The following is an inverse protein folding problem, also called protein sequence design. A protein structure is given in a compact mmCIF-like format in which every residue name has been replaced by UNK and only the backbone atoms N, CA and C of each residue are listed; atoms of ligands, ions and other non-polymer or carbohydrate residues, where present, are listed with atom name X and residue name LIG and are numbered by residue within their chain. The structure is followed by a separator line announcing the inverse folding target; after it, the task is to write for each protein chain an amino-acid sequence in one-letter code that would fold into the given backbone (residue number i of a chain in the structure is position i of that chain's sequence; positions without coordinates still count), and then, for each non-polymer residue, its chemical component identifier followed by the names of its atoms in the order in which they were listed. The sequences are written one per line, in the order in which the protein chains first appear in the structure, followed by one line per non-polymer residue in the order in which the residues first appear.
data_IF_963995780350
#
_entry.id   IF_963995780350
#
_cell.length_a   1.000
_cell.length_b   1.000
_cell.length_c   1.000
_cell.angle_alpha   90.00
_cell.angle_beta   90.00
_cell.angle_gamma   90.00
#
_symmetry.space_group_name_H-M   'P 1'
#
loop_
_entity.id
_entity.type
_entity.pdbx_description
1 polymer ?
#
# COMPACT_ATOMS: atom_id res chain seq x y z
N UNK A 1 13.73 11.92 -4.05
CA UNK A 1 14.49 12.45 -2.65
C UNK A 1 15.98 12.07 -2.91
N UNK A 2 16.93 12.97 -2.65
CA UNK A 2 18.53 12.25 -2.81
C UNK A 2 18.35 12.10 -1.23
N UNK A 3 19.24 11.45 -0.76
CA UNK A 3 20.08 11.69 0.40
C UNK A 3 20.98 12.59 0.16
N UNK A 4 21.30 13.22 1.44
CA UNK A 4 21.71 14.42 1.67
C UNK A 4 22.83 14.12 3.43
N UNK A 5 21.82 13.61 4.14
CA UNK A 5 21.55 13.12 5.53
C UNK A 5 20.99 11.43 5.94
N UNK A 6 21.85 10.93 4.78
CA UNK A 6 20.86 9.69 5.56
C UNK A 6 20.50 9.22 7.11
N UNK A 7 19.27 8.60 7.04
CA UNK A 7 18.92 8.19 8.39
C UNK A 7 18.56 9.53 9.45
N UNK A 8 18.54 10.62 8.99
CA UNK A 8 18.25 11.87 9.22
C UNK A 8 17.72 13.01 8.66
N UNK A 9 17.10 12.77 7.32
CA UNK A 9 16.43 13.88 6.83
C UNK A 9 15.26 14.35 7.07
N UNK A 10 14.86 13.56 8.34
CA UNK A 10 12.99 13.96 8.65
C UNK A 10 13.42 14.56 10.15
N UNK A 11 14.79 14.56 10.85
CA UNK A 11 14.81 14.78 12.07
C UNK A 11 13.82 16.20 12.57
N UNK A 12 14.18 17.18 11.92
CA UNK A 12 13.69 18.77 12.19
C UNK A 12 12.38 18.45 11.94
N UNK A 13 11.73 18.11 11.20
CA UNK A 13 9.91 17.68 10.89
C UNK A 13 9.49 16.65 11.81
N UNK A 14 10.54 15.91 12.39
CA UNK A 14 9.73 14.78 13.23
C UNK A 14 9.47 15.70 14.91
N UNK A 15 10.33 16.57 15.14
CA UNK A 15 10.82 16.85 16.21
C UNK A 15 9.70 17.98 16.80
N UNK A 16 8.96 18.99 15.22
CA UNK A 16 8.00 19.59 15.46
C UNK A 16 6.61 18.84 15.59
N UNK A 17 6.73 17.69 14.99
CA UNK A 17 5.38 16.50 14.70
C UNK A 17 4.85 16.31 16.39
N UNK A 18 6.12 16.10 16.69
CA UNK A 18 5.97 15.16 18.03
C UNK A 18 5.99 16.13 19.54
N UNK A 19 6.33 17.22 19.23
CA UNK A 19 6.10 17.82 20.44
C UNK A 19 4.68 18.47 20.17
N UNK A 20 3.86 18.42 19.36
CA UNK A 20 2.59 19.03 19.20
C UNK A 20 1.95 17.44 19.28
N UNK A 21 2.40 16.26 19.20
CA UNK A 21 1.75 14.93 19.37
C UNK A 21 1.83 14.73 20.88
N UNK A 22 2.98 15.29 21.59
CA UNK A 22 3.02 14.84 22.60
C UNK A 22 1.89 15.53 23.98
N UNK A 23 1.57 17.11 23.81
CA UNK A 23 0.27 17.43 24.39
C UNK A 23 -0.76 16.76 24.38
N UNK A 24 -1.05 16.20 23.00
CA UNK A 24 -2.33 15.49 22.88
C UNK A 24 -2.88 13.97 23.43
N UNK A 25 -1.37 13.39 22.55
CA UNK A 25 -1.22 11.69 22.49
C UNK A 25 -2.70 11.30 22.01
N UNK A 26 -3.80 11.95 21.13
CA UNK A 26 -4.87 11.99 20.89
C UNK A 26 -5.56 11.97 19.54
N UNK A 27 -6.04 11.21 18.62
CA UNK A 27 -6.76 11.75 17.12
C UNK A 27 -7.92 11.08 17.48
N UNK A 28 -8.92 11.90 17.03
CA UNK A 28 -10.26 12.01 16.51
C UNK A 28 -10.10 11.06 14.57
N UNK A 29 -10.64 10.32 14.57
CA UNK A 29 -11.35 10.42 13.13
C UNK A 29 -12.78 11.18 13.09
N UNK A 30 -12.12 12.14 11.59
CA UNK A 30 -14.18 12.36 11.21
C UNK A 30 -14.20 11.16 9.93
N UNK A 31 -15.58 10.47 10.43
CA UNK A 31 -15.87 9.77 9.35
C UNK A 31 -16.50 8.49 10.12
N UNK A 32 -17.06 7.79 10.88
CA UNK A 32 -17.26 6.46 11.22
C UNK A 32 -18.11 5.90 9.94
N UNK A 33 -17.48 5.68 8.96
CA UNK A 33 -17.41 5.16 7.90
C UNK A 33 -16.48 3.57 7.34
N UNK A 34 -16.28 3.04 6.41
CA UNK A 34 -15.50 2.11 6.27
C UNK A 34 -13.90 2.27 6.45
N UNK A 35 -13.83 3.78 5.50
CA UNK A 35 -12.22 4.44 5.69
C UNK A 35 -12.06 4.53 7.59
N UNK A 36 -12.53 5.21 8.00
CA UNK A 36 -12.83 5.25 9.56
C UNK A 36 -12.34 3.69 10.37
N UNK A 37 -13.40 3.13 10.10
CA UNK A 37 -12.51 1.90 10.50
C UNK A 37 -11.60 1.18 10.38
N UNK A 38 -11.14 0.95 9.37
CA UNK A 38 -9.74 0.77 8.88
C UNK A 38 -8.83 1.61 9.23
N UNK A 39 -9.08 2.93 9.22
CA UNK A 39 -7.82 3.36 10.43
C UNK A 39 -8.06 3.81 11.48
N UNK A 40 -9.31 2.95 12.69
CA UNK A 40 -8.74 2.73 13.99
C UNK A 40 -8.34 1.80 13.89
N UNK A 41 -8.17 0.65 13.21
CA UNK A 41 -7.16 -0.32 13.75
C UNK A 41 -5.99 -0.24 13.90
N UNK A 42 -5.52 0.77 12.91
CA UNK A 42 -4.01 1.42 12.94
C UNK A 42 -3.92 2.16 14.30
N UNK A 43 -4.92 2.84 14.25
CA UNK A 43 -4.57 3.85 15.50
C UNK A 43 -4.96 3.19 17.24
N UNK A 44 -5.08 2.47 17.08
CA UNK A 44 -5.79 1.07 18.16
C UNK A 44 -4.46 0.71 18.62
N UNK A 45 -3.55 -0.08 17.53
CA UNK A 45 -2.69 -0.51 17.63
C UNK A 45 -2.05 -0.22 18.45
N UNK A 46 -1.90 1.87 18.41
CA UNK A 46 -0.64 2.53 18.80
C UNK A 46 -0.75 3.27 19.82
N UNK A 47 -2.50 2.87 20.30
CA UNK A 47 -2.84 3.06 21.69
C UNK A 47 -3.34 4.43 21.26
N UNK A 48 -3.50 5.28 20.65
CA UNK A 48 -3.97 6.65 19.87
C UNK A 48 -5.36 7.04 19.64
N UNK A 49 -6.53 5.48 19.57
CA UNK A 49 -7.87 6.34 18.64
C UNK A 49 -8.17 7.05 19.75
N UNK A 50 -9.18 8.11 19.75
CA UNK A 50 -9.45 9.12 20.96
C UNK A 50 -11.23 9.07 20.33
N UNK A 51 -11.33 8.04 19.46
CA UNK A 51 -13.22 8.38 19.41
C UNK A 51 -13.19 8.72 17.58
N UNK A 52 -14.49 8.73 17.29
CA UNK A 52 -15.26 9.34 16.16
C UNK A 52 -16.21 10.43 16.42
N UNK A 53 -16.06 10.84 15.46
CA UNK A 53 -16.58 12.54 14.83
C UNK A 53 -17.19 12.15 13.67
N UNK A 54 -18.70 12.46 13.29
CA UNK A 54 -19.77 12.51 12.47
C UNK A 54 -20.52 13.18 12.39
N UNK A 55 -21.10 13.59 11.35
CA UNK A 55 -22.46 14.58 10.58
C UNK A 55 -23.81 13.39 11.16
N UNK A 56 -23.78 12.06 11.10
CA UNK A 56 -24.56 11.39 10.85
C UNK A 56 -25.46 11.37 11.95
N UNK A 57 -26.58 12.25 12.39
CA UNK A 57 -27.08 11.64 13.37
C UNK A 57 -27.70 10.18 14.04
N UNK A 58 -27.64 9.31 12.85
CA UNK A 58 -27.79 8.03 13.51
C UNK A 58 -26.85 7.35 14.01
N UNK A 59 -25.67 7.88 13.47
CA UNK A 59 -24.32 6.88 13.47
C UNK A 59 -23.88 7.35 15.37
N UNK A 60 -24.43 8.84 15.55
CA UNK A 60 -23.84 9.37 16.69
C UNK A 60 -24.44 8.98 17.86
N UNK A 61 -26.16 8.56 17.57
CA UNK A 61 -26.87 7.32 18.09
C UNK A 61 -26.41 6.05 18.64
N UNK A 62 -26.16 5.56 17.59
CA UNK A 62 -26.08 4.16 17.53
C UNK A 62 -24.32 3.75 17.75
N UNK A 63 -23.46 4.68 17.89
CA UNK A 63 -21.89 4.36 17.83
C UNK A 63 -21.92 3.36 16.61
N UNK A 64 -20.45 3.44 16.63
CA UNK A 64 -19.59 2.42 15.72
C UNK A 64 -18.57 1.54 16.10
N UNK A 65 -19.24 0.06 15.88
CA UNK A 65 -17.61 -0.85 16.57
C UNK A 65 -17.45 -0.33 18.09
N UNK A 66 -18.20 -0.38 18.90
CA UNK A 66 -18.65 -0.70 20.19
C UNK A 66 -17.88 0.91 20.95
N UNK A 67 -17.50 2.36 19.83
CA UNK A 67 -16.87 3.27 20.10
C UNK A 67 -18.46 4.43 19.77
N UNK A 68 -18.26 5.46 20.76
CA UNK A 68 -18.88 6.71 20.49
C UNK A 68 -18.72 7.49 19.39
N UNK A 69 -19.69 7.52 18.83
CA UNK A 69 -19.42 8.86 17.74
C UNK A 69 -19.93 10.03 18.40
N UNK A 70 -19.27 11.33 18.08
CA UNK A 70 -19.66 12.45 18.66
C UNK A 70 -20.55 13.19 17.42
N UNK A 71 -20.82 14.20 17.68
CA UNK A 71 -20.48 15.71 16.61
C UNK A 71 -19.68 16.58 17.14
N UNK A 72 -19.42 17.52 16.14
CA UNK A 72 -18.31 17.85 16.01
C UNK A 72 -18.36 18.92 17.16
N UNK A 73 -19.58 19.93 17.35
CA UNK A 73 -19.81 20.95 18.55
C UNK A 73 -19.42 19.98 19.92
N UNK A 74 -20.00 18.87 19.87
CA UNK A 74 -19.58 18.26 21.36
C UNK A 74 -17.84 17.84 21.37
N UNK A 75 -17.55 17.34 20.31
CA UNK A 75 -15.98 17.99 20.28
C UNK A 75 -15.04 19.01 20.95
N UNK A 76 -15.60 20.02 20.58
CA UNK A 76 -15.35 21.41 20.70
C UNK A 76 -15.61 21.68 21.88
N UNK A 77 -16.53 21.16 22.53
CA UNK A 77 -17.05 21.57 23.91
C UNK A 77 -16.14 20.47 24.87
N UNK A 78 -15.86 19.66 24.32
CA UNK A 78 -14.87 18.93 25.73
C UNK A 78 -13.52 19.70 26.00
N UNK A 79 -13.11 20.02 25.34
CA UNK A 79 -11.73 20.81 25.19
C UNK A 79 -10.29 19.95 25.39
N UNK A 80 -11.05 18.82 24.97
CA UNK A 80 -10.00 17.35 24.74
C UNK A 80 -9.34 17.46 23.35
N UNK A 81 -8.21 18.27 23.66
CA UNK A 81 -7.65 18.72 22.57
C UNK A 81 -7.01 17.88 22.22
N UNK A 82 -6.93 17.27 20.89
CA UNK A 82 -6.69 15.99 19.89
C UNK A 82 -6.08 16.40 18.48
N UNK A 83 -5.94 15.74 17.29
CA UNK A 83 -5.73 15.88 16.38
C UNK A 83 -7.03 15.08 15.53
N UNK A 84 -7.56 16.06 14.93
CA UNK A 84 -8.63 15.41 13.84
C UNK A 84 -8.22 14.84 12.90
N UNK A 85 -8.28 13.14 12.39
CA UNK A 85 -8.29 12.91 10.98
C UNK A 85 -9.36 12.85 10.08
N UNK A 86 -9.29 13.29 8.70
CA UNK A 86 -10.41 13.33 7.81
C UNK A 86 -10.88 11.81 7.22
N UNK A 87 -11.20 10.79 7.83
CA UNK A 87 -11.41 9.43 7.09
C UNK A 87 -12.70 9.38 6.35
N UNK A 88 -13.10 10.24 5.49
CA UNK A 88 -14.01 9.86 4.03
C UNK A 88 -14.17 9.81 2.88
N UNK A 89 -14.92 9.78 1.66
CA UNK A 89 -15.19 9.93 0.50
C UNK A 89 -14.17 11.13 0.15
N UNK A 90 -13.93 11.22 -1.26
CA UNK A 90 -12.54 12.09 -1.65
C UNK A 90 -14.02 12.89 -1.72
N UNK A 91 -14.99 12.77 -2.31
CA UNK A 91 -15.95 14.09 -2.34
C UNK A 91 -16.61 15.03 -1.27
N UNK A 92 -16.67 14.04 -0.24
CA UNK A 92 -16.98 14.47 1.35
C UNK A 92 -15.73 15.52 1.83
N UNK A 93 -14.33 14.86 1.45
CA UNK A 93 -13.27 15.62 2.40
C UNK A 93 -13.66 17.47 2.19
N UNK A 94 -13.55 18.17 1.23
CA UNK A 94 -14.04 19.88 1.21
C UNK A 94 -15.14 20.04 1.70
N UNK A 95 -16.10 19.51 2.35
CA UNK A 95 -16.87 19.82 3.20
C UNK A 95 -16.33 20.05 4.72
N UNK A 96 -15.78 18.62 4.82
CA UNK A 96 -15.60 18.41 6.19
C UNK A 96 -14.33 18.96 6.64
N UNK A 97 -13.64 19.70 5.67
CA UNK A 97 -12.35 20.71 6.02
C UNK A 97 -12.81 22.11 6.41
N UNK A 98 -14.23 22.36 5.56
CA UNK A 98 -14.51 23.68 5.17
C UNK A 98 -15.75 23.66 6.90
N UNK A 99 -15.79 23.05 7.52
CA UNK A 99 -16.83 22.74 8.46
C UNK A 99 -15.63 22.87 10.21
N UNK A 100 -14.47 22.32 9.53
CA UNK A 100 -13.55 22.50 10.62
C UNK A 100 -12.61 23.82 10.52
N UNK A 101 -12.53 23.98 9.31
CA UNK A 101 -12.10 25.83 9.35
C UNK A 101 -13.33 26.63 10.13
N UNK A 102 -14.51 26.65 9.90
CA UNK A 102 -15.11 27.63 9.95
C UNK A 102 -15.21 27.70 11.74
N UNK A 103 -14.85 26.23 12.20
CA UNK A 103 -14.96 26.01 13.23
C UNK A 103 -13.68 26.42 14.36
N UNK A 104 -12.81 27.41 13.27
CA UNK A 104 -11.69 27.53 13.86
C UNK A 104 -10.50 26.08 13.90
N UNK A 105 -10.32 25.08 13.71
CA UNK A 105 -9.40 24.59 13.31
C UNK A 105 -8.64 24.64 11.48
N UNK A 106 -7.50 24.54 12.10
CA UNK A 106 -6.40 25.06 11.20
C UNK A 106 -5.94 23.53 10.05
N UNK A 107 -6.24 23.18 9.37
CA UNK A 107 -5.14 22.45 8.27
C UNK A 107 -3.65 22.10 8.56
N UNK A 108 -3.10 20.73 8.30
CA UNK A 108 -1.89 21.09 9.08
C UNK A 108 -1.78 21.36 10.57
N UNK A 109 -2.30 21.93 11.99
CA UNK A 109 -1.90 22.11 12.84
C UNK A 109 -3.21 20.88 13.58
N UNK A 110 -4.50 20.85 13.74
CA UNK A 110 -5.64 21.01 14.28
C UNK A 110 -6.39 19.24 13.82
N UNK A 111 -6.06 19.41 12.22
CA UNK A 111 -6.81 18.60 11.60
C UNK A 111 -5.70 18.49 10.39
N UNK A 112 -5.87 16.83 9.56
CA UNK A 112 -5.55 16.09 8.20
C UNK A 112 -6.27 15.77 7.55
N UNK A 113 -6.22 15.63 6.39
CA UNK A 113 -6.82 14.77 5.52
C UNK A 113 -6.02 13.19 5.53
N UNK A 114 -7.15 12.14 5.33
CA UNK A 114 -7.09 11.01 5.59
C UNK A 114 -5.94 10.83 4.98
N UNK A 115 -5.64 10.59 3.76
CA UNK A 115 -3.94 10.25 2.83
C UNK A 115 -3.21 11.19 3.06
N UNK A 116 -3.05 12.22 3.87
CA UNK A 116 -1.77 12.42 4.06
C UNK A 116 -1.43 12.61 5.44
N UNK A 117 -2.36 12.35 6.65
CA UNK A 117 -2.16 12.06 7.33
C UNK A 117 -1.06 10.57 7.38
N UNK A 118 -2.15 9.38 6.98
CA UNK A 118 -1.51 8.05 6.36
C UNK A 118 0.17 8.11 5.51
N UNK A 119 0.31 8.44 4.80
CA UNK A 119 1.30 8.76 4.07
C UNK A 119 2.79 9.86 4.19
N UNK A 120 1.85 10.74 5.17
CA UNK A 120 3.42 11.58 5.71
C UNK A 120 3.48 12.02 7.08
N UNK A 121 2.22 11.96 8.02
CA UNK A 121 2.56 12.00 9.32
C UNK A 121 2.45 10.82 10.45
N UNK A 122 1.53 9.59 9.72
CA UNK A 122 1.88 8.17 10.69
C UNK A 122 3.27 7.62 10.70
N UNK A 123 3.74 7.69 9.59
CA UNK A 123 4.93 6.94 9.24
C UNK A 123 6.29 7.51 10.31
N UNK A 124 5.96 9.22 10.52
CA UNK A 124 7.15 9.92 11.23
C UNK A 124 6.85 9.63 12.56
N UNK A 125 5.07 9.53 12.94
CA UNK A 125 5.31 9.49 14.18
C UNK A 125 5.54 7.65 14.62
N UNK A 126 5.06 7.13 13.71
CA UNK A 126 5.77 5.51 14.16
C UNK A 126 7.26 5.31 14.12
N UNK A 127 7.97 6.11 13.60
CA UNK A 127 9.58 5.66 13.31
C UNK A 127 9.90 6.73 14.89
N UNK A 128 9.77 8.15 14.97
CA UNK A 128 10.42 8.80 15.96
C UNK A 128 10.18 8.89 17.21
N UNK A 129 8.52 8.63 17.69
CA UNK A 129 7.19 8.37 18.45
C UNK A 129 7.68 7.31 19.30
N UNK A 130 7.01 6.34 18.93
CA UNK A 130 6.46 4.96 19.09
C UNK A 130 8.05 3.89 18.88
N UNK A 131 8.78 4.40 18.67
CA UNK A 131 10.26 3.28 17.83
C UNK A 131 9.75 2.60 17.11
N UNK A 132 8.76 2.20 16.03
CA UNK A 132 8.38 1.00 15.23
C UNK A 132 8.55 1.54 13.72
N UNK A 133 9.56 0.61 13.14
CA UNK A 133 9.55 0.47 11.28
C UNK A 133 8.06 0.16 10.73
N UNK A 134 7.75 1.06 10.20
CA UNK A 134 6.27 0.98 9.50
C UNK A 134 6.10 1.18 8.19
N UNK A 135 5.76 0.42 7.14
CA UNK A 135 5.22 0.33 6.00
C UNK A 135 3.59 0.26 5.49
N UNK A 136 3.26 1.26 4.83
CA UNK A 136 1.91 0.95 4.50
C UNK A 136 1.41 -0.47 3.65
N UNK A 137 2.12 -0.65 2.56
CA UNK A 137 2.48 -1.75 2.03
C UNK A 137 3.96 -2.16 1.18
N UNK A 138 3.92 -3.79 1.37
CA UNK A 138 5.07 -4.31 1.40
C UNK A 138 4.75 -5.59 0.84
N UNK A 139 5.15 -6.35 -0.67
CA UNK A 139 4.59 -7.19 -1.71
C UNK A 139 5.93 -8.24 -1.79
N UNK A 140 5.40 -9.44 -2.65
CA UNK A 140 6.22 -10.54 -3.14
C UNK A 140 5.27 -10.56 -4.05
N UNK A 141 6.32 -10.40 -5.41
CA UNK A 141 5.89 -11.29 -6.77
C UNK A 141 6.42 -12.60 -6.48
N UNK A 142 5.33 -13.43 -6.73
CA UNK A 142 5.28 -14.84 -6.67
C UNK A 142 5.71 -15.75 -8.06
N UNK A 143 5.49 -14.81 -9.13
CA UNK A 143 5.23 -16.07 -10.41
C UNK A 143 5.25 -14.71 -11.38
N UNK A 144 5.57 -14.74 -12.72
CA UNK A 144 5.25 -14.14 -13.59
C UNK A 144 4.08 -14.24 -14.82
N UNK A 145 3.44 -15.83 -14.30
CA UNK A 145 3.01 -16.55 -15.22
C UNK A 145 1.46 -15.75 -14.56
N UNK A 146 0.58 -15.54 -15.38
CA UNK A 146 -0.65 -15.22 -16.05
C UNK A 146 -1.59 -15.78 -16.92
N UNK A 147 -3.08 -15.63 -16.55
CA UNK A 147 -4.04 -16.58 -17.27
C UNK A 147 -4.21 -15.05 -18.33
N UNK A 148 -3.96 -14.11 -18.59
CA UNK A 148 -4.42 -13.02 -18.90
C UNK A 148 -2.85 -12.07 -19.68
N UNK A 149 -3.25 -11.63 -20.82
CA UNK A 149 -2.01 -11.14 -21.58
C UNK A 149 -2.28 -10.10 -22.06
N UNK A 150 -2.07 -9.04 -20.88
CA UNK A 150 -2.86 -7.78 -21.14
C UNK A 150 -1.57 -6.97 -21.80
N UNK A 151 -1.72 -6.23 -22.68
CA UNK A 151 -0.98 -5.07 -23.64
C UNK A 151 -0.11 -4.43 -22.56
N UNK A 152 -0.83 -3.43 -21.82
CA UNK A 152 0.21 -2.61 -20.78
C UNK A 152 0.01 -3.11 -19.30
N UNK A 153 0.41 -4.35 -19.65
CA UNK A 153 0.24 -5.01 -17.71
C UNK A 153 1.52 -4.13 -16.95
N UNK A 154 1.64 -3.40 -16.23
CA UNK A 154 2.09 -2.91 -15.14
C UNK A 154 3.11 -3.46 -14.50
N UNK A 155 3.78 -4.81 -14.39
CA UNK A 155 4.41 -6.04 -14.35
C UNK A 155 5.15 -6.26 -15.65
N UNK A 156 4.46 -5.70 -16.67
CA UNK A 156 5.27 -6.74 -18.25
C UNK A 156 5.17 -8.26 -18.17
N UNK A 157 4.18 -8.48 -17.75
CA UNK A 157 4.23 -10.16 -17.78
C UNK A 157 4.18 -10.90 -19.10
N UNK A 158 3.81 -10.31 -19.94
CA UNK A 158 3.62 -11.24 -20.95
C UNK A 158 4.78 -10.63 -22.12
N UNK A 159 5.68 -10.17 -22.02
CA UNK A 159 7.05 -9.95 -21.89
C UNK A 159 7.73 -10.34 -22.02
N UNK A 160 7.80 -11.55 -20.23
CA UNK A 160 8.46 -11.74 -19.85
C UNK A 160 9.39 -13.23 -20.95
N UNK A 161 10.32 -13.06 -20.86
CA UNK A 161 11.15 -14.39 -21.62
C UNK A 161 11.23 -15.94 -20.67
N UNK A 162 10.84 -15.64 -19.72
CA UNK A 162 10.72 -16.30 -18.04
C UNK A 162 9.25 -16.55 -17.74
N UNK A 163 8.27 -16.59 -18.92
CA UNK A 163 6.85 -16.49 -18.62
C UNK A 163 6.24 -18.05 -18.07
N UNK A 164 7.36 -18.58 -17.78
CA UNK A 164 6.83 -20.36 -17.04
C UNK A 164 7.55 -20.09 -15.58
N UNK A 165 8.23 -18.93 -15.41
CA UNK A 165 9.26 -19.27 -14.25
C UNK A 165 8.40 -18.94 -12.46
N UNK A 166 8.26 -19.76 -11.60
CA UNK A 166 7.65 -19.31 -10.21
C UNK A 166 9.21 -18.54 -9.34
N UNK A 167 8.66 -17.47 -8.89
CA UNK A 167 9.51 -17.22 -7.60
C UNK A 167 10.32 -18.64 -6.77
N UNK A 168 11.35 -19.22 -7.00
CA UNK A 168 12.04 -20.06 -6.31
C UNK A 168 11.54 -19.97 -4.75
N UNK A 169 10.50 -21.05 -3.66
CA UNK A 169 9.60 -20.69 -2.66
C UNK A 169 11.24 -20.33 -1.32
N UNK A 170 12.38 -20.86 -1.69
CA UNK A 170 13.41 -20.58 -0.65
C UNK A 170 13.49 -18.87 -0.74
N UNK A 171 13.33 -18.18 -1.96
CA UNK A 171 13.21 -16.65 -1.98
C UNK A 171 12.03 -16.02 -1.37
N UNK A 172 11.05 -16.90 -1.58
CA UNK A 172 10.08 -15.92 -0.81
C UNK A 172 9.77 -16.18 0.95
N UNK A 173 10.50 -17.41 1.16
CA UNK A 173 10.62 -17.16 2.64
C UNK A 173 12.09 -16.20 3.35
N UNK A 174 13.09 -16.41 2.44
CA UNK A 174 14.35 -15.26 2.07
C UNK A 174 13.53 -13.62 2.41
N UNK A 175 12.78 -13.86 1.54
CA UNK A 175 11.71 -12.18 1.37
C UNK A 175 11.12 -11.96 2.38
N UNK A 176 10.37 -12.51 3.27
CA UNK A 176 9.36 -12.82 4.68
C UNK A 176 10.45 -12.38 5.61
N UNK A 177 11.75 -13.41 5.85
CA UNK A 177 12.61 -13.10 6.84
C UNK A 177 13.26 -12.14 6.81
N UNK A 178 13.77 -11.28 5.73
CA UNK A 178 14.76 -10.22 5.71
C UNK A 178 13.76 -9.43 5.98
N UNK A 179 12.27 -9.10 5.53
CA UNK A 179 11.73 -7.69 5.73
C UNK A 179 11.30 -7.94 7.55
N UNK A 180 10.46 -8.96 7.61
CA UNK A 180 10.16 -8.61 9.24
C UNK A 180 11.26 -9.05 9.81
N UNK A 181 12.42 -9.67 9.96
CA UNK A 181 13.81 -8.81 10.77
C UNK A 181 13.73 -7.31 11.02
N UNK A 182 13.76 -6.62 10.22
CA UNK A 182 13.82 -5.19 10.60
C UNK A 182 12.39 -4.28 10.32
N UNK A 183 11.31 -4.78 9.83
CA UNK A 183 9.93 -4.25 9.55
C UNK A 183 9.15 -4.57 11.19
N UNK A 184 8.98 -4.00 11.96
CA UNK A 184 7.88 -4.16 13.20
C UNK A 184 6.63 -4.59 12.64
N UNK A 185 5.84 -3.30 12.09
CA UNK A 185 4.50 -3.35 11.08
C UNK A 185 4.65 -3.32 10.04
N UNK A 186 3.44 -3.93 9.25
CA UNK A 186 2.78 -3.37 7.92
C UNK A 186 1.59 -3.40 7.60
N UNK A 187 1.24 -1.99 7.35
CA UNK A 187 -0.49 -2.16 7.11
C UNK A 187 -0.87 -3.33 6.17
N UNK A 188 -0.04 -3.46 5.29
CA UNK A 188 -0.68 -4.35 4.30
C UNK A 188 0.35 -5.16 3.85
N UNK A 189 0.80 -6.70 3.79
CA UNK A 189 1.59 -7.33 3.08
C UNK A 189 1.00 -8.46 2.21
N UNK A 190 1.34 -8.10 1.01
CA UNK A 190 0.61 -8.54 -0.11
C UNK A 190 1.25 -9.94 -1.18
N UNK A 191 0.82 -11.17 -0.91
CA UNK A 191 0.98 -11.83 -1.94
C UNK A 191 0.34 -11.19 -3.39
N UNK A 192 1.51 -11.35 -4.95
CA UNK A 192 0.93 -10.75 -5.99
C UNK A 192 1.92 -11.18 -7.10
N UNK A 193 1.79 -10.41 -8.02
CA UNK A 193 2.26 -11.46 -9.35
C UNK A 193 1.64 -11.41 -10.53
N UNK A 194 1.81 -12.30 -11.47
CA UNK A 194 1.06 -12.02 -12.88
C UNK A 194 -0.31 -12.48 -12.74
N UNK A 195 -0.40 -13.56 -11.91
CA UNK A 195 -1.67 -14.70 -11.62
C UNK A 195 -1.13 -15.25 -9.82
N UNK A 196 -1.31 -14.61 -8.90
CA UNK A 196 -0.73 -15.68 -7.55
C UNK A 196 -0.97 -17.10 -7.37
N UNK A 197 -2.73 -17.08 -8.07
CA UNK A 197 -3.62 -18.48 -7.89
C UNK A 197 -2.55 -19.85 -8.93
N UNK A 198 -1.74 -19.28 -9.84
CA UNK A 198 -0.97 -20.08 -10.55
C UNK A 198 0.25 -20.78 -9.77
N UNK A 199 0.96 -20.37 -9.03
CA UNK A 199 1.84 -20.35 -8.26
C UNK A 199 1.77 -21.05 -7.46
N UNK A 200 2.89 -22.43 -7.43
CA UNK A 200 2.52 -23.66 -7.33
C UNK A 200 2.72 -24.00 -5.21
N UNK A 201 3.43 -22.82 -5.11
CA UNK A 201 3.67 -23.75 -3.58
C UNK A 201 2.59 -22.04 -2.94
N UNK A 202 1.37 -21.80 -3.24
CA UNK A 202 0.99 -20.99 -2.50
C UNK A 202 0.50 -21.16 -1.34
N UNK A 203 -0.31 -21.97 -0.87
CA UNK A 203 -0.39 -22.93 -0.03
C UNK A 203 0.93 -22.79 1.24
N UNK A 204 1.90 -23.38 1.14
CA UNK A 204 3.19 -23.24 1.33
C UNK A 204 3.92 -21.63 1.68
N UNK A 205 3.78 -20.69 1.13
CA UNK A 205 3.79 -19.25 1.31
C UNK A 205 2.96 -18.75 2.50
N UNK A 206 1.60 -18.81 2.21
CA UNK A 206 1.22 -18.42 3.15
C UNK A 206 0.88 -19.49 4.33
N UNK A 207 1.40 -20.45 4.48
CA UNK A 207 1.14 -20.85 5.57
C UNK A 207 2.79 -20.46 6.46
N UNK A 208 3.87 -20.63 5.42
CA UNK A 208 5.28 -19.87 6.30
C UNK A 208 5.18 -19.08 6.81
N UNK A 209 5.02 -17.51 6.15
CA UNK A 209 4.65 -16.00 6.19
C UNK A 209 3.84 -15.90 7.47
N UNK A 210 2.32 -16.66 7.13
CA UNK A 210 1.45 -16.52 8.41
C UNK A 210 1.37 -17.05 9.64
N UNK A 211 2.47 -18.35 9.85
CA UNK A 211 3.13 -19.14 10.90
C UNK A 211 3.75 -17.68 11.43
N UNK A 212 4.60 -17.19 10.84
CA UNK A 212 5.72 -16.28 11.75
C UNK A 212 5.40 -15.04 12.05
N UNK A 213 4.76 -14.26 10.94
CA UNK A 213 4.92 -12.70 11.13
C UNK A 213 3.14 -12.40 10.70
N UNK A 214 2.48 -12.48 11.28
CA UNK A 214 0.90 -12.61 10.95
C UNK A 214 0.16 -11.35 11.85
N UNK A 215 1.09 -11.67 13.18
CA UNK A 215 0.68 -10.50 13.77
C UNK A 215 1.99 -9.40 13.60
N UNK A 216 2.82 -8.89 12.93
CA UNK A 216 3.44 -7.80 12.41
C UNK A 216 2.25 -7.27 11.26
N UNK A 217 1.16 -7.76 10.86
CA UNK A 217 0.56 -7.63 9.26
C UNK A 217 -0.47 -6.77 10.15
N UNK A 218 -1.20 -5.88 9.50
CA UNK A 218 -2.70 -5.78 9.98
C UNK A 218 -3.70 -6.42 8.59
N UNK A 219 -3.04 -5.96 7.40
CA UNK A 219 -3.90 -7.30 6.64
C UNK A 219 -2.62 -7.86 5.26
N UNK A 220 -3.01 -8.74 5.67
CA UNK A 220 -1.86 -9.98 4.93
C UNK A 220 -2.98 -10.86 3.81
N UNK A 221 -2.84 -10.08 2.30
CA UNK A 221 -3.22 -10.66 1.71
C UNK A 221 -2.96 -11.04 0.13
N UNK A 222 -3.73 -11.35 -0.71
CA UNK A 222 -3.34 -12.10 -2.30
C UNK A 222 -4.32 -11.55 -3.22
N UNK A 223 -3.01 -10.44 -4.13
CA UNK A 223 -3.93 -9.94 -5.18
C UNK A 223 -4.16 -10.90 -6.43
N UNK A 224 -5.28 -10.93 -6.91
CA UNK A 224 -5.77 -11.90 -7.93
C UNK A 224 -6.31 -10.98 -9.22
N UNK A 225 -6.51 -11.79 -10.43
CA UNK A 225 -7.25 -11.04 -11.71
C UNK A 225 -8.37 -11.63 -11.31
N UNK A 226 -9.03 -12.81 -10.30
CA UNK A 226 -10.32 -13.77 -10.21
C UNK A 226 -10.30 -14.48 -11.61
N UNK A 227 -9.75 -14.70 -12.23
CA UNK A 227 -9.65 -15.57 -13.37
C UNK A 227 -9.99 -17.20 -13.06
N UNK A 228 -8.69 -17.36 -11.99
CA UNK A 228 -9.19 -18.95 -11.18
C UNK A 228 -9.73 -19.20 -10.02
N UNK A 229 -9.67 -20.10 -9.89
CA UNK A 229 -9.70 -20.62 -8.00
C UNK A 229 -9.08 -20.85 -7.42
N UNK A 230 -9.11 -20.98 -6.21
CA UNK A 230 -7.79 -21.42 -5.21
C UNK A 230 -8.45 -23.18 -5.07
N UNK A 231 -7.03 -23.71 -4.86
CA UNK A 231 -7.36 -25.09 -4.29
C UNK A 231 -7.88 -25.25 -2.57
N UNK A 232 -7.99 -26.24 -2.48
CA UNK A 232 -8.67 -26.48 -1.15
C UNK A 232 -7.47 -26.38 0.21
N UNK A 233 -6.18 -26.59 -0.58
CA UNK A 233 -5.10 -26.29 0.59
C UNK A 233 -4.72 -24.93 0.46
N UNK A 234 -4.89 -23.79 -0.50
CA UNK A 234 -4.80 -22.77 -0.26
C UNK A 234 -5.88 -21.90 0.32
N UNK A 235 -7.19 -22.57 0.22
CA UNK A 235 -8.23 -21.75 1.04
C UNK A 235 -8.33 -22.22 2.83
N UNK A 236 -7.42 -23.64 2.91
CA UNK A 236 -7.15 -24.07 4.48
C UNK A 236 -6.48 -22.96 4.48
N UNK A 237 -5.44 -22.26 4.55
CA UNK A 237 -3.98 -22.07 4.64
C UNK A 237 -4.99 -20.12 4.91
N UNK A 238 -5.34 -20.09 3.83
CA UNK A 238 -5.54 -18.57 3.78
C UNK A 238 -6.86 -18.13 5.07
N UNK A 239 -8.03 -18.91 5.49
CA UNK A 239 -8.75 -19.12 6.29
C UNK A 239 -8.03 -19.23 7.90
N UNK A 240 -7.06 -20.42 7.88
CA UNK A 240 -6.03 -20.10 9.08
C UNK A 240 -5.59 -18.87 9.53
N UNK A 241 -4.79 -18.66 8.22
CA UNK A 241 -4.61 -17.20 8.83
C UNK A 241 -5.29 -15.62 8.45
N UNK A 242 -6.16 -15.98 8.01
CA UNK A 242 -6.89 -14.85 8.20
C UNK A 242 -6.70 -13.70 7.14
N UNK A 243 -6.01 -14.23 5.46
CA UNK A 243 -5.72 -13.95 4.11
C UNK A 243 -6.91 -13.52 3.66
N UNK A 244 -6.92 -11.77 3.03
CA UNK A 244 -7.98 -10.85 2.22
C UNK A 244 -7.62 -11.48 0.91
N UNK A 245 -8.42 -11.60 -0.06
CA UNK A 245 -8.23 -11.61 -1.23
C UNK A 245 -8.89 -10.42 -1.92
N UNK A 246 -8.06 -9.70 -2.58
CA UNK A 246 -8.13 -8.54 -3.23
C UNK A 246 -8.19 -8.54 -5.15
N UNK A 247 -9.87 -8.72 -5.39
CA UNK A 247 -9.91 -9.07 -6.93
C UNK A 247 -9.90 -7.80 -7.83
N UNK A 248 -8.97 -7.82 -8.85
CA UNK A 248 -9.07 -6.53 -9.48
C UNK A 248 -10.35 -6.78 -10.58
N UNK A 249 -11.36 -6.04 -10.53
CA UNK A 249 -12.47 -6.52 -11.73
C UNK A 249 -11.92 -5.55 -13.29
N UNK A 250 -11.72 -6.78 -13.49
CA UNK A 250 -12.08 -6.15 -15.23
C UNK A 250 -13.12 -6.60 -16.16
N UNK A 251 -14.12 -6.56 -15.45
CA UNK A 251 -15.74 -7.19 -16.21
C UNK A 251 -16.29 -5.99 -17.10
N UNK A 252 -15.51 -4.73 -17.09
CA UNK A 252 -16.05 -4.04 -18.31
C UNK A 252 -15.34 -4.41 -19.31
N UNK A 253 -14.11 -4.80 -19.23
CA UNK A 253 -13.58 -5.00 -20.44
C UNK A 253 -13.42 -6.23 -21.07
N UNK A 254 -14.11 -7.19 -19.96
CA UNK A 254 -13.74 -9.04 -20.33
C UNK A 254 -15.70 -9.00 -19.83
N UNK A 255 -16.44 -8.85 -19.92
CA UNK A 255 -17.62 -9.46 -19.68
C UNK A 255 -17.58 -10.93 -19.48
N UNK A 256 -17.18 -11.57 -19.82
CA UNK A 256 -17.13 -13.26 -20.06
C UNK A 256 -16.68 -13.51 -18.16
N UNK A 257 -15.96 -12.01 -17.41
CA UNK A 257 -15.24 -12.85 -15.96
C UNK A 257 -16.32 -12.33 -14.62
N UNK A 258 -17.64 -11.71 -14.99
CA UNK A 258 -18.91 -12.01 -14.41
C UNK A 258 -18.81 -12.95 -13.83
N UNK A 259 -19.22 -13.84 -14.36
CA UNK A 259 -19.81 -15.11 -14.03
C UNK A 259 -18.61 -15.95 -12.88
N UNK A 260 -17.26 -16.28 -13.35
CA UNK A 260 -16.34 -16.36 -12.64
C UNK A 260 -15.94 -15.57 -11.31
N UNK A 261 -16.21 -14.06 -11.63
CA UNK A 261 -16.11 -13.47 -9.47
C UNK A 261 -17.22 -13.54 -9.03
N UNK A 262 -18.38 -14.32 -9.69
CA UNK A 262 -20.03 -14.68 -8.40
C UNK A 262 -19.40 -15.81 -8.37
N UNK A 263 -18.79 -16.72 -8.83
CA UNK A 263 -17.99 -18.51 -8.43
C UNK A 263 -17.23 -18.30 -7.54
N UNK A 264 -16.03 -17.38 -7.48
CA UNK A 264 -15.06 -17.02 -6.79
C UNK A 264 -15.45 -16.31 -5.60
N UNK A 265 -16.15 -15.28 -4.98
CA UNK A 265 -17.11 -15.24 -4.57
C UNK A 265 -17.99 -15.60 -3.32
N UNK A 266 -18.74 -16.50 -4.18
CA UNK A 266 -19.26 -17.57 -3.35
C UNK A 266 -18.04 -18.52 -2.63
N UNK A 267 -17.40 -18.89 -3.82
CA UNK A 267 -16.65 -19.99 -2.64
C UNK A 267 -15.69 -18.91 -1.15
N UNK A 268 -15.38 -17.88 -1.64
CA UNK A 268 -14.80 -17.30 -0.24
C UNK A 268 -15.48 -17.03 1.09
N UNK A 269 -16.80 -16.93 0.41
CA UNK A 269 -17.99 -16.69 1.65
C UNK A 269 -18.02 -17.59 2.42
N UNK A 270 -18.17 -19.22 1.74
CA UNK A 270 -18.87 -20.38 1.92
C UNK A 270 -17.72 -20.90 2.88
N UNK A 271 -15.98 -20.97 2.53
CA UNK A 271 -14.84 -20.77 3.63
C UNK A 271 -14.57 -19.71 4.29
N UNK A 272 -15.44 -18.69 4.71
CA UNK A 272 -15.37 -17.67 5.84
C UNK A 272 -14.33 -16.84 5.34
N UNK A 273 -13.67 -16.65 4.18
CA UNK A 273 -12.59 -15.79 3.71
C UNK A 273 -13.10 -14.20 3.34
N UNK A 274 -12.24 -13.51 3.88
CA UNK A 274 -12.99 -11.82 3.41
C UNK A 274 -11.79 -12.07 2.33
N UNK A 275 -12.81 -11.38 1.46
CA UNK A 275 -12.73 -10.74 0.31
C UNK A 275 -12.96 -8.86 -0.27
N UNK A 276 -12.32 -8.78 -1.12
CA UNK A 276 -12.70 -7.06 -1.41
C UNK A 276 -12.70 -7.38 -3.03
N UNK A 277 -14.23 -7.31 -3.88
CA UNK A 277 -13.93 -7.21 -5.20
C UNK A 277 -14.00 -5.81 -5.76
N UNK A 278 -13.23 -5.41 -6.47
CA UNK A 278 -13.18 -4.22 -6.72
C UNK A 278 -14.54 -3.75 -7.86
N UNK A 279 -14.74 -2.07 -8.27
CA UNK A 279 -15.45 -1.66 -8.93
C UNK A 279 -15.07 -2.27 -10.39
N UNK A 280 -16.13 -2.07 -11.23
CA UNK A 280 -15.63 -2.59 -13.14
C UNK A 280 -14.72 -1.61 -13.27
N UNK A 281 -13.29 -2.17 -13.60
CA UNK A 281 -12.02 -0.99 -13.92
C UNK A 281 -12.46 -0.69 -15.16
N UNK A 282 -12.42 0.75 -15.77
CA UNK A 282 -12.74 1.36 -16.84
C UNK A 282 -11.86 1.85 -17.31
N UNK A 283 -10.68 2.12 -17.12
CA UNK A 283 -8.88 2.89 -16.95
C UNK A 283 -8.03 2.33 -15.79
N UNK A 284 -7.03 2.01 -16.99
CA UNK A 284 -5.81 1.88 -16.87
C UNK A 284 -4.83 3.08 -16.82
N UNK A 285 -3.80 2.84 -16.25
CA UNK A 285 -2.36 4.15 -16.83
C UNK A 285 -1.91 3.81 -17.98
N UNK A 286 -1.62 4.26 -18.92
CA UNK A 286 -0.20 3.48 -19.63
C UNK A 286 0.87 4.57 -19.08
N UNK A 287 1.93 3.51 -18.47
CA UNK A 287 3.07 4.45 -17.92
C UNK A 287 4.29 4.08 -19.40
N UNK A 288 4.06 3.47 -20.40
CA UNK A 288 5.23 4.10 -21.56
C UNK A 288 6.18 3.23 -21.63
N UNK A 289 6.50 1.97 -20.93
CA UNK A 289 7.60 1.36 -20.54
C UNK A 289 8.37 0.73 -21.94
N UNK A 290 7.40 0.75 -23.10
CA UNK A 290 7.71 0.07 -24.06
C UNK A 290 8.18 1.37 -25.29
N UNK A 291 8.03 2.72 -24.63
CA UNK A 291 8.23 4.14 -25.61
C UNK A 291 8.66 5.12 -25.18
N UNK A 292 8.52 5.29 -23.97
CA UNK A 292 8.62 6.63 -23.00
C UNK A 292 10.61 6.94 -23.19
N UNK A 293 11.34 7.40 -23.50
CA UNK A 293 12.67 7.16 -23.27
C UNK A 293 12.97 8.93 -23.10
N UNK A 294 13.05 9.43 -22.08
CA UNK A 294 13.55 10.66 -21.04
C UNK A 294 14.80 10.57 -21.41
N UNK A 295 15.46 11.70 -22.03
CA UNK A 295 17.10 12.24 -22.18
C UNK A 295 17.04 13.10 -20.88
N UNK A 296 17.01 13.15 -19.84
CA UNK A 296 16.61 13.95 -18.61
C UNK A 296 17.88 14.09 -17.92
N UNK A 297 17.97 15.46 -17.18
CA UNK A 297 19.48 15.28 -16.41
C UNK A 297 19.07 14.77 -14.98
N UNK A 298 19.84 14.35 -13.74
CA UNK A 298 19.11 13.74 -12.94
C UNK A 298 18.63 14.59 -12.11
N UNK A 299 18.21 15.65 -12.00
CA UNK A 299 17.51 16.77 -10.71
C UNK A 299 16.26 16.79 -11.59
N UNK A 300 15.80 16.27 -12.99
CA UNK A 300 14.64 15.94 -13.95
C UNK A 300 14.58 15.15 -13.12
N UNK A 301 15.42 13.71 -13.58
CA UNK A 301 14.26 12.62 -12.95
C UNK A 301 14.06 12.25 -11.70
N UNK A 302 15.06 13.04 -10.66
CA UNK A 302 14.28 13.39 -9.35
C UNK A 302 13.23 14.08 -8.92
N UNK A 303 13.05 14.93 -10.22
CA UNK A 303 11.99 15.83 -9.68
C UNK A 303 10.59 14.74 -10.52
N UNK A 304 10.81 13.84 -11.58
CA UNK A 304 10.09 13.06 -12.05
C UNK A 304 9.38 11.60 -10.91
N UNK A 305 10.39 11.34 -10.21
CA UNK A 305 10.64 10.23 -9.01
C UNK A 305 9.53 10.99 -8.13
N UNK A 306 9.94 12.43 -7.25
CA UNK A 306 9.67 13.02 -6.48
C UNK A 306 7.80 12.87 -6.96
N UNK A 307 7.72 13.30 -7.92
CA UNK A 307 5.89 13.45 -8.07
C UNK A 307 5.38 12.17 -8.40
N UNK A 308 6.13 11.23 -8.63
CA UNK A 308 5.69 9.86 -8.83
C UNK A 308 5.44 9.17 -6.94
N UNK A 309 6.06 9.28 -6.42
CA UNK A 309 6.03 9.54 -5.04
C UNK A 309 5.31 7.69 -4.99
N UNK A 310 5.37 6.88 -6.07
CA UNK A 310 4.49 5.36 -5.75
C UNK A 310 5.33 4.39 -4.22
N UNK A 311 3.71 3.99 -4.00
CA UNK A 311 4.16 3.19 -2.91
C UNK A 311 4.01 1.43 -3.21
N UNK A 312 4.16 1.03 -4.58
CA UNK A 312 4.10 -0.16 -4.40
C UNK A 312 5.70 -0.94 -4.14
N UNK A 313 6.23 -0.57 -2.88
CA UNK A 313 7.33 -1.77 -2.63
C UNK A 313 6.87 -3.18 -2.19
N UNK A 314 8.39 -3.35 -2.58
CA UNK A 314 8.26 -5.02 -3.10
C UNK A 314 9.56 -5.82 -2.36
N UNK A 315 9.41 -6.62 -1.51
CA UNK A 315 10.72 -7.31 -1.41
C UNK A 315 10.74 -8.83 -2.11
N UNK A 316 12.14 -8.85 -2.24
CA UNK A 316 12.73 -9.85 -3.61
C UNK A 316 14.51 -10.48 -2.65
N UNK A 317 14.16 -11.99 -1.34
CA UNK A 317 15.49 -11.70 -0.57
C UNK A 317 15.83 -10.81 -0.10
N UNK A 318 16.65 -10.67 0.32
CA UNK A 318 17.06 -9.43 0.96
C UNK A 318 17.28 -7.57 0.43
N UNK A 319 16.58 -7.76 -0.47
CA UNK A 319 16.30 -6.64 -1.53
C UNK A 319 14.99 -5.96 -1.68
N UNK A 320 15.32 -4.72 -0.89
CA UNK A 320 13.63 -4.09 -0.78
C UNK A 320 13.79 -2.75 -1.78
N UNK A 321 12.47 -3.15 -2.96
CA UNK A 321 12.49 -1.90 -3.81
C UNK A 321 11.47 -0.91 -3.64
N UNK A 322 11.49 0.22 -3.95
CA UNK A 322 10.65 1.23 -4.03
C UNK A 322 9.76 0.68 -4.94
N UNK A 323 9.54 0.37 -6.27
CA UNK A 323 8.90 0.24 -7.15
C UNK A 323 9.04 -1.20 -8.13
N UNK A 324 7.63 -2.17 -7.15
CA UNK A 324 7.59 -2.97 -8.11
C UNK A 324 7.70 -3.04 -9.41
N UNK A 325 7.05 -2.36 -10.42
CA UNK A 325 7.17 -2.23 -11.71
C UNK A 325 8.03 -1.80 -12.13
N UNK A 326 8.78 -0.82 -11.55
CA UNK A 326 10.18 -0.55 -11.88
C UNK A 326 10.98 -2.02 -12.13
N UNK A 327 11.20 -2.89 -10.77
CA UNK A 327 11.86 -4.45 -10.96
C UNK A 327 11.47 -5.06 -12.21
N UNK A 328 9.94 -4.93 -11.99
CA UNK A 328 9.33 -6.23 -12.79
C UNK A 328 9.42 -5.86 -14.17
N UNK A 329 9.40 -5.19 -14.64
CA UNK A 329 9.56 -4.32 -15.94
C UNK A 329 11.14 -4.40 -16.68
N UNK A 330 12.28 -3.65 -15.81
CA UNK A 330 13.43 -4.19 -16.12
C UNK A 330 13.60 -5.41 -15.94
N UNK A 331 13.03 -6.90 -15.07
CA UNK A 331 13.26 -7.81 -15.02
C UNK A 331 13.04 -8.63 -16.72
N UNK A 332 11.34 -8.86 -16.99
CA UNK A 332 10.60 -8.83 -18.08
C UNK A 332 10.59 -8.92 -19.02
N UNK A 333 11.27 -7.28 -18.88
CA UNK A 333 11.84 -6.80 -20.73
C UNK A 333 13.00 -7.29 -20.99
N UNK A 334 13.93 -7.71 -20.37
CA UNK A 334 15.46 -7.96 -20.13
C UNK A 334 16.10 -6.52 -20.71
N UNK A 335 15.87 -5.27 -19.76
CA UNK A 335 16.32 -3.84 -19.71
C UNK A 335 17.24 -4.23 -19.04
N UNK A 336 18.19 -4.78 -18.15
CA UNK A 336 19.05 -4.83 -17.27
C UNK A 336 19.10 -3.38 -16.58
N UNK A 337 18.50 -2.92 -15.85
CA UNK A 337 18.26 -1.05 -15.64
C UNK A 337 17.98 -1.28 -14.17
N UNK A 338 18.12 -0.46 -13.01
CA UNK A 338 18.33 -0.33 -11.98
C UNK A 338 18.77 -1.21 -11.37
N UNK A 339 19.80 -2.45 -11.56
CA UNK A 339 20.69 -3.45 -10.63
C UNK A 339 21.02 -3.15 -9.29
N UNK A 340 20.50 -1.81 -8.53
CA UNK A 340 21.27 -0.87 -7.61
C UNK A 340 19.62 -0.29 -7.03
N UNK A 341 18.80 -0.22 -7.64
CA UNK A 341 17.41 0.49 -7.46
C UNK A 341 16.87 -0.37 -5.99
N UNK A 342 17.74 -0.33 -4.92
CA UNK A 342 16.65 -1.21 -3.53
C UNK A 342 17.59 -0.88 -2.21
N UNK A 343 16.97 -1.01 -1.44
CA UNK A 343 17.33 -1.15 0.09
C UNK A 343 17.89 -2.38 0.24
N UNK A 344 19.28 -2.64 0.84
CA UNK A 344 19.85 -3.66 0.93
C UNK A 344 19.32 -4.03 2.68
N UNK A 345 18.19 -4.51 2.78
CA UNK A 345 17.79 -5.21 4.36
C UNK A 345 18.87 -5.61 5.47
N UNK A 346 19.97 -6.78 4.64
CA UNK A 346 20.70 -7.19 5.55
C UNK A 346 22.26 -5.86 5.97
N UNK A 347 22.57 -5.23 5.31
CA UNK A 347 23.09 -4.05 5.35
C UNK A 347 22.86 -3.04 6.34
N UNK A 348 21.23 -2.51 6.83
CA UNK A 348 20.95 -1.82 7.38
C UNK A 348 21.70 -1.62 9.06
N UNK A 349 22.27 -0.39 9.30
CA UNK A 349 23.08 -0.09 10.49
C UNK A 349 21.85 -0.32 11.95
N UNK A 350 22.79 -0.86 12.76
CA UNK A 350 21.87 -1.24 13.43
C UNK A 350 21.29 -0.19 14.85
N UNK A 351 21.67 0.95 14.68
CA UNK A 351 21.15 2.15 15.63
C UNK A 351 20.20 3.33 15.36
N UNK A 352 20.24 2.73 13.39
CA UNK A 352 19.64 3.89 12.78
C UNK A 352 18.41 3.49 11.26
N UNK A 353 18.37 1.83 11.62
CA UNK A 353 17.89 1.26 10.13
C UNK A 353 16.42 1.67 10.35
N UNK A 354 15.96 2.39 11.13
CA UNK A 354 14.10 2.58 11.38
C UNK A 354 14.24 3.79 10.55
N UNK A 355 14.53 5.04 10.92
CA UNK A 355 15.17 6.16 9.98
C UNK A 355 15.35 6.07 8.57
N UNK A 356 16.08 5.20 8.40
CA UNK A 356 16.66 4.86 6.78
C UNK A 356 15.38 4.28 6.02
N UNK A 357 14.40 3.11 6.88
CA UNK A 357 13.51 2.63 6.40
C UNK A 357 11.90 3.60 5.80
N UNK A 358 11.75 4.15 7.14
CA UNK A 358 11.25 5.60 6.84
C UNK A 358 11.29 6.55 5.43
N UNK A 359 12.48 6.88 5.46
CA UNK A 359 12.91 8.07 4.62
C UNK A 359 13.14 7.45 3.42
N UNK A 360 13.31 5.86 3.05
CA UNK A 360 13.53 5.36 1.62
C UNK A 360 11.60 4.81 1.76
N UNK A 361 11.36 4.83 2.05
CA UNK A 361 9.43 5.03 2.21
C UNK A 361 8.96 5.90 1.43
N UNK A 362 9.55 7.20 2.37
CA UNK A 362 8.69 8.54 1.82
C UNK A 362 9.51 8.66 0.37
N UNK A 363 10.69 8.21 -0.46
CA UNK A 363 10.95 8.58 -1.89
C UNK A 363 12.57 8.83 -1.48
N UNK A 364 13.67 8.51 -0.49
CA UNK A 364 14.33 8.92 -0.26
C UNK A 364 15.74 7.49 -0.85
N UNK A 365 16.42 7.85 -1.86
CA UNK A 365 17.61 7.43 -2.12
C UNK A 365 18.46 7.47 -2.63
N UNK A 366 20.06 6.92 -2.66
CA UNK A 366 21.17 7.96 -2.88
C UNK A 366 21.37 8.03 -4.27
N UNK A 367 20.64 8.19 -5.02
CA UNK A 367 20.51 8.72 -6.98
C UNK A 367 19.30 9.87 -6.88
N UNK A 368 18.52 9.25 -5.70
CA UNK A 368 17.10 10.46 -6.21
C UNK A 368 16.36 9.79 -6.58
N UNK A 369 16.29 9.10 -7.79
CA UNK A 369 15.33 8.29 -8.83
C UNK A 369 15.51 6.90 -8.70
N UNK A 370 15.08 6.23 -9.48
CA UNK A 370 15.52 5.12 -9.99
C UNK A 370 15.89 4.97 -11.66
N UNK A 371 16.41 4.00 -12.21
CA UNK A 371 16.92 4.12 -13.29
C UNK A 371 15.87 4.34 -14.24
N UNK A 372 14.21 3.57 -13.90
CA UNK A 372 13.56 3.11 -14.54
C UNK A 372 11.98 4.53 -14.47
N UNK A 373 12.91 5.52 -14.03
CA UNK A 373 12.16 6.78 -14.54
C UNK A 373 12.61 7.00 -15.72
N UNK A 374 13.35 6.81 -16.08
CA UNK A 374 14.02 7.34 -17.56
C UNK A 374 13.18 6.94 -18.46
N UNK A 375 11.75 5.56 -18.11
CA UNK A 375 11.50 4.48 -19.35
C UNK A 375 10.06 4.82 -18.60
N UNK A 376 9.50 5.92 -17.96
CA UNK A 376 8.10 5.61 -17.16
C UNK A 376 7.50 7.20 -17.27
N UNK A 377 6.29 7.33 -17.50
CA UNK A 377 5.51 8.36 -17.48
C UNK A 377 5.10 8.79 -16.29
N UNK A 378 5.85 7.97 -15.07
CA UNK A 378 5.55 8.42 -13.27
C UNK A 378 3.78 8.70 -13.30
N UNK A 379 4.55 9.98 -12.45
CA UNK A 379 2.51 10.76 -12.18
C UNK A 379 1.65 11.63 -13.40
N UNK A 380 2.88 11.40 -14.45
CA UNK A 380 2.12 11.99 -15.61
C UNK A 380 1.05 10.61 -16.55
N UNK A 381 1.48 9.23 -16.28
CA UNK A 381 0.44 8.11 -16.84
C UNK A 381 -1.01 8.48 -16.41
N UNK A 382 -1.51 9.57 -15.28
CA UNK A 382 -2.67 10.15 -14.87
C UNK A 382 -3.25 11.06 -16.38
N UNK A 383 -2.51 11.10 -17.78
CA UNK A 383 -3.08 11.74 -18.79
C UNK A 383 -3.11 10.72 -19.83
N UNK A 384 -2.65 9.45 -19.16
CA UNK A 384 -2.56 8.25 -20.54
C UNK A 384 -3.71 7.41 -19.77
N UNK A 385 -4.73 7.37 -20.24
CA UNK A 385 -5.59 6.22 -19.91
C UNK A 385 -6.17 5.47 -20.72
N UNK A 386 -5.79 4.10 -20.61
CA UNK A 386 -5.58 3.43 -21.49
C UNK A 386 -7.25 1.59 -20.91
N UNK A 387 -8.02 0.75 -21.85
CA UNK A 387 -8.99 0.04 -21.39
C UNK A 387 -7.96 -0.80 -20.57
N UNK A 388 -8.58 -1.40 -19.44
CA UNK A 388 -7.92 -2.27 -18.83
C UNK A 388 -7.76 -3.48 -19.27
N UNK A 389 -6.86 -4.27 -19.29
CA UNK A 389 -6.37 -5.65 -19.23
C UNK A 389 -6.92 -5.74 -20.72
N UNK A 390 -6.28 -4.79 -21.91
CA UNK A 390 -6.65 -4.95 -23.65
C UNK A 390 -5.98 -6.66 -23.73
N UNK A 391 -6.31 -7.53 -24.36
CA UNK A 391 -5.29 -8.42 -24.63
C UNK A 391 -4.02 -8.41 -25.84
N UNK A 392 -3.49 -8.88 -25.44
CA UNK A 392 -2.56 -9.05 -26.87
C UNK A 392 -3.01 -10.44 -28.10
N UNK A 393 -2.80 -9.71 -29.34
CA UNK A 393 -3.60 -10.22 -30.83
C UNK A 393 -5.12 -10.94 -30.17
N UNK A 394 -5.33 -9.98 -29.74
CA UNK A 394 -7.14 -9.50 -29.39
C UNK A 394 -7.58 -9.32 -30.91
#
# INVERSE_FOLDING_TARGET
MKWTNKGHELDQKADKLIEKFKIHKKIYIFGAGLLGADLKIELEYFGCFAGFIDNDVHKQKAGKDNWAVISLSEYLERKDSGIVVIAADEKNIPTISRQLEESGLHEGIDYYKGQEFQRKLFPVLATYYYDVSYTEISQISLTERCTLRCKKCAHACPDSDNIDSDLPFEVVRKSADSFFRVMDITKEFVLIGGEPLLYKQLADAVAYIGSRYRDKMIIFSITTNGTLLPSKEVLEQCRKYNVLFRISNYSAALPRLKERYSTLTRLLEEWDIQYSLGKPEINWFDYGFDYVERNDSEKELTAVFDACGTKCHEVRGNKYYFCVMARSVSDNMGLGVGGGDYLDLERLPKDNYKKILLEFNDGYSDKGYLEMCRRCNGAEALHYLIPPAEQIGG
#
